data_IF_702764059580
#
_entry.id   IF_702764059580
#
_cell.length_a   1.000
_cell.length_b   1.000
_cell.length_c   1.000
_cell.angle_alpha   90.00
_cell.angle_beta   90.00
_cell.angle_gamma   90.00
#
_symmetry.space_group_name_H-M   'P 1'
#
loop_
_entity.id
_entity.type
_entity.pdbx_description
1 polymer ?
#
# COMPACT_ATOMS: atom_id res chain seq x y z
N UNK A 1 -7.26 -27.29 10.87
CA UNK A 1 -7.93 -25.97 10.73
C UNK A 1 -7.69 -25.48 12.12
N UNK A 2 -6.77 -24.39 11.91
CA UNK A 2 -6.32 -23.41 13.45
C UNK A 2 -7.96 -22.61 14.04
N UNK A 3 -7.85 -23.27 15.26
CA UNK A 3 -9.00 -22.32 15.79
C UNK A 3 -8.93 -20.59 15.85
N UNK A 4 -7.44 -20.40 16.20
CA UNK A 4 -6.93 -19.12 16.17
C UNK A 4 -7.29 -18.20 14.90
N UNK A 5 -7.74 -19.20 13.43
CA UNK A 5 -7.80 -18.23 12.17
C UNK A 5 -9.39 -17.99 12.23
N UNK A 6 -10.13 -19.07 12.80
CA UNK A 6 -11.75 -19.10 13.10
C UNK A 6 -12.32 -17.44 13.77
N UNK A 7 -11.37 -17.60 15.07
CA UNK A 7 -11.78 -16.47 15.83
C UNK A 7 -10.57 -15.36 15.21
N UNK A 8 -9.72 -15.04 14.93
CA UNK A 8 -9.75 -14.00 13.98
C UNK A 8 -10.62 -13.29 12.78
N UNK A 9 -11.19 -14.40 11.83
CA UNK A 9 -11.74 -14.08 11.31
C UNK A 9 -13.52 -13.55 11.66
N UNK A 10 -13.87 -14.16 12.53
CA UNK A 10 -14.93 -13.25 13.59
C UNK A 10 -14.88 -11.90 14.27
N UNK A 11 -13.53 -11.98 14.72
CA UNK A 11 -12.87 -11.04 15.24
C UNK A 11 -12.94 -10.00 14.44
N UNK A 12 -12.31 -9.46 13.28
CA UNK A 12 -12.23 -8.68 12.22
C UNK A 12 -13.23 -8.49 11.53
N UNK A 13 -13.93 -9.36 10.67
CA UNK A 13 -15.86 -9.32 10.55
C UNK A 13 -16.58 -8.72 11.34
N UNK A 14 -16.49 -8.56 12.57
CA UNK A 14 -16.94 -8.06 13.64
C UNK A 14 -16.85 -6.71 13.47
N UNK A 15 -15.36 -6.54 13.77
CA UNK A 15 -14.86 -4.79 13.66
C UNK A 15 -15.68 -4.01 12.18
N UNK A 16 -15.39 -4.71 11.33
CA UNK A 16 -15.40 -4.32 10.06
C UNK A 16 -17.40 -3.78 9.97
N UNK A 17 -18.00 -4.32 11.16
CA UNK A 17 -19.58 -3.87 10.89
C UNK A 17 -19.80 -3.27 12.46
N UNK A 18 -18.80 -2.49 12.73
CA UNK A 18 -18.92 -1.90 14.75
C UNK A 18 -18.80 -0.76 14.24
N UNK A 19 -18.92 0.45 13.52
CA UNK A 19 -18.92 1.40 13.39
C UNK A 19 -19.84 2.20 14.17
N UNK A 20 -19.83 3.65 14.34
CA UNK A 20 -21.19 4.19 15.04
C UNK A 20 -22.28 4.44 14.04
N UNK A 21 -21.88 3.75 12.72
CA UNK A 21 -23.46 3.46 11.69
C UNK A 21 -23.87 2.43 12.23
N UNK A 22 -23.15 0.77 12.67
CA UNK A 22 -23.64 -0.17 12.66
C UNK A 22 -22.55 -1.11 13.70
N UNK A 23 -23.51 -2.25 14.73
CA UNK A 23 -22.77 -2.23 15.33
C UNK A 23 -22.47 -1.81 16.65
N UNK A 24 -22.01 -0.46 16.66
CA UNK A 24 -21.42 0.84 17.35
C UNK A 24 -20.83 -0.10 18.65
N UNK A 25 -20.45 0.21 19.85
CA UNK A 25 -19.69 0.34 21.07
C UNK A 25 -20.15 -1.75 21.44
N UNK A 26 -21.29 -1.84 21.15
CA UNK A 26 -21.87 -3.35 21.39
C UNK A 26 -20.94 -4.41 20.98
N UNK A 27 -21.05 -4.35 19.12
CA UNK A 27 -20.40 -4.60 18.45
C UNK A 27 -18.86 -4.72 18.49
N UNK A 28 -18.43 -3.90 19.04
CA UNK A 28 -16.98 -3.43 18.89
C UNK A 28 -16.45 -4.05 20.10
N UNK A 29 -16.93 -4.15 21.32
CA UNK A 29 -16.95 -5.26 22.80
C UNK A 29 -17.06 -6.30 22.37
N UNK A 30 -17.69 -7.42 21.22
CA UNK A 30 -17.97 -8.34 21.31
C UNK A 30 -16.95 -8.83 19.69
N UNK A 31 -16.10 -8.17 19.19
CA UNK A 31 -15.33 -8.07 18.32
C UNK A 31 -13.82 -7.65 19.32
N UNK A 32 -13.48 -7.37 20.55
CA UNK A 32 -12.61 -7.98 20.98
C UNK A 32 -12.67 -8.75 22.26
N UNK A 33 -13.69 -9.61 22.45
CA UNK A 33 -13.94 -10.58 22.52
C UNK A 33 -13.13 -11.79 22.24
N UNK A 34 -13.67 -12.16 20.69
CA UNK A 34 -13.12 -12.73 19.60
C UNK A 34 -11.62 -12.68 19.85
N UNK A 35 -11.21 -11.13 19.54
CA UNK A 35 -9.47 -11.45 19.21
C UNK A 35 -8.64 -11.74 20.57
N UNK A 36 -9.43 -11.57 21.71
CA UNK A 36 -8.72 -12.26 23.19
C UNK A 36 -8.86 -13.59 22.74
N UNK A 37 -10.06 -14.72 22.44
CA UNK A 37 -9.67 -15.75 22.14
C UNK A 37 -8.88 -15.97 20.81
N UNK A 38 -8.73 -15.62 19.78
CA UNK A 38 -8.08 -15.64 18.57
C UNK A 38 -6.27 -16.10 19.48
N UNK A 39 -6.35 -14.94 19.87
CA UNK A 39 -4.72 -14.63 19.95
C UNK A 39 -4.41 -15.67 21.46
N UNK A 40 -5.40 -15.77 22.27
CA UNK A 40 -4.95 -17.06 23.15
C UNK A 40 -4.57 -18.41 22.16
N UNK A 41 -5.51 -18.99 21.37
CA UNK A 41 -5.40 -19.41 20.73
C UNK A 41 -4.32 -19.72 19.66
N UNK A 42 -4.23 -18.82 19.12
CA UNK A 42 -2.58 -18.56 18.44
C UNK A 42 -1.09 -18.91 18.99
N UNK A 43 -0.97 -18.11 20.29
CA UNK A 43 -0.13 -18.41 21.45
C UNK A 43 -0.26 -19.61 22.05
N UNK A 44 -1.47 -19.85 21.94
CA UNK A 44 -1.23 -21.79 22.14
C UNK A 44 -0.49 -22.88 21.50
N UNK A 45 -1.29 -22.48 20.59
CA UNK A 45 -0.54 -23.35 18.72
C UNK A 45 0.61 -22.96 18.55
N UNK A 46 1.35 -21.77 18.89
CA UNK A 46 2.86 -21.31 18.58
C UNK A 46 3.74 -22.11 19.56
N UNK A 47 3.08 -22.09 20.83
CA UNK A 47 4.01 -22.79 22.13
C UNK A 47 3.62 -24.20 21.78
N UNK A 48 2.92 -25.11 21.04
CA UNK A 48 2.59 -26.73 21.53
C UNK A 48 3.35 -26.68 20.33
N UNK A 49 3.95 -25.83 19.10
CA UNK A 49 4.31 -26.02 18.34
C UNK A 49 3.73 -26.49 16.77
N UNK A 50 2.31 -26.41 17.17
CA UNK A 50 1.47 -26.67 15.76
C UNK A 50 1.25 -25.92 14.69
N UNK A 51 2.20 -24.94 14.50
CA UNK A 51 2.19 -24.29 13.38
C UNK A 51 2.22 -24.90 11.95
N UNK A 52 1.13 -23.80 10.95
CA UNK A 52 1.08 -24.36 9.67
C UNK A 52 0.40 -23.46 9.20
N UNK A 53 0.16 -23.15 7.72
CA UNK A 53 -0.23 -21.89 6.87
C UNK A 53 -1.26 -20.91 7.38
N UNK A 54 -1.91 -21.91 8.32
CA UNK A 54 -3.53 -21.04 8.47
C UNK A 54 -3.22 -20.24 9.87
N UNK A 55 -2.34 -20.59 10.72
CA UNK A 55 -1.76 -19.90 11.73
C UNK A 55 -1.24 -18.40 11.51
N UNK A 56 -0.12 -18.43 10.51
CA UNK A 56 0.27 -17.13 9.57
C UNK A 56 -0.79 -16.60 8.91
N UNK A 57 -2.26 -16.84 8.56
CA UNK A 57 -3.37 -16.33 8.01
C UNK A 57 -4.17 -15.62 9.40
N UNK A 58 -4.40 -16.70 10.30
CA UNK A 58 -4.78 -15.55 11.80
C UNK A 58 -3.95 -14.68 12.26
N UNK A 59 -3.00 -15.02 12.62
CA UNK A 59 -2.30 -14.15 12.71
C UNK A 59 -1.79 -12.82 11.78
N UNK A 60 -1.96 -13.23 10.66
CA UNK A 60 -2.21 -11.54 9.48
C UNK A 60 -3.60 -10.66 9.77
N UNK A 61 -4.80 -11.07 9.93
CA UNK A 61 -5.87 -11.26 10.55
C UNK A 61 -5.93 -10.09 11.42
N UNK A 62 -4.94 -10.89 12.82
CA UNK A 62 -5.32 -10.14 14.21
C UNK A 62 -3.92 -8.99 14.24
N UNK A 63 -2.89 -8.70 13.15
CA UNK A 63 -2.08 -8.29 13.08
C UNK A 63 -3.25 -6.80 12.30
N UNK A 64 -4.08 -6.84 11.06
CA UNK A 64 -4.76 -6.13 10.52
C UNK A 64 -5.62 -5.40 11.52
N UNK A 65 -6.17 -6.31 12.48
CA UNK A 65 -6.92 -5.84 13.63
C UNK A 65 -6.19 -5.26 14.58
N UNK A 66 -5.51 -5.50 15.07
CA UNK A 66 -4.57 -4.40 15.94
C UNK A 66 -3.99 -2.95 15.82
N UNK A 67 -3.80 -2.83 13.67
CA UNK A 67 -3.43 -2.06 13.13
C UNK A 67 -4.85 -0.85 12.88
N UNK A 68 -5.75 -1.48 13.19
CA UNK A 68 -7.22 -0.99 13.21
C UNK A 68 -7.90 0.09 14.34
N UNK A 69 -8.53 0.78 14.00
CA UNK A 69 -9.13 1.94 15.18
C UNK A 69 -10.30 0.95 16.09
N UNK A 70 -10.16 0.24 17.36
CA UNK A 70 -11.04 -0.26 18.17
C UNK A 70 -10.66 0.25 19.34
N UNK A 71 -11.25 -0.18 20.70
CA UNK A 71 -11.43 0.95 21.85
C UNK A 71 -10.19 0.38 22.80
N UNK A 72 -9.16 -0.59 22.51
CA UNK A 72 -8.26 -0.91 23.02
C UNK A 72 -6.90 -0.80 21.99
N UNK A 73 -6.87 0.03 20.81
CA UNK A 73 -6.24 0.06 20.06
C UNK A 73 -4.68 0.93 20.64
N UNK A 74 -3.44 0.05 20.97
CA UNK A 74 -2.44 0.92 20.88
C UNK A 74 -1.19 0.62 19.84
N UNK A 75 -0.35 1.09 19.95
CA UNK A 75 0.64 1.67 18.85
C UNK A 75 1.29 0.04 19.08
N UNK A 76 1.94 -0.03 20.09
CA UNK A 76 2.76 -1.29 21.29
C UNK A 76 2.04 -2.49 20.84
N UNK A 77 0.66 -2.43 20.42
CA UNK A 77 0.02 -3.65 20.26
C UNK A 77 0.15 -4.55 18.78
N UNK A 78 -0.35 -3.09 17.95
CA UNK A 78 0.01 -3.49 16.22
C UNK A 78 1.30 -3.84 15.85
N UNK A 79 2.24 -2.85 16.65
CA UNK A 79 4.09 -3.47 16.72
C UNK A 79 4.02 -4.99 17.14
N UNK A 80 3.83 -5.68 18.14
CA UNK A 80 3.57 -6.81 18.65
C UNK A 80 3.23 -7.57 17.57
N UNK A 81 1.56 -7.29 17.39
CA UNK A 81 1.37 -8.32 16.48
C UNK A 81 1.99 -8.56 15.05
N UNK A 82 2.41 -7.54 14.38
CA UNK A 82 3.21 -7.35 13.37
C UNK A 82 4.38 -8.21 13.64
N UNK A 83 4.97 -8.02 14.67
CA UNK A 83 6.49 -9.18 15.10
C UNK A 83 5.97 -10.04 15.26
N UNK A 84 5.16 -10.55 15.52
CA UNK A 84 4.59 -12.10 16.09
C UNK A 84 3.93 -12.80 14.55
N UNK A 85 3.58 -12.34 13.26
CA UNK A 85 3.20 -12.66 11.96
C UNK A 85 4.42 -12.81 11.31
N UNK A 86 5.62 -11.92 11.68
CA UNK A 86 6.70 -11.67 10.85
C UNK A 86 7.58 -13.39 11.30
N UNK A 87 7.20 -13.29 13.13
CA UNK A 87 7.94 -14.67 13.08
C UNK A 87 7.48 -15.88 12.69
N UNK A 88 5.79 -15.62 12.80
CA UNK A 88 5.19 -17.27 12.01
C UNK A 88 5.54 -17.51 10.79
N UNK A 89 5.23 -16.31 9.79
CA UNK A 89 5.72 -16.48 8.11
C UNK A 89 7.53 -16.72 8.17
N UNK A 90 8.07 -16.37 9.04
CA UNK A 90 10.00 -16.85 9.27
C UNK A 90 9.55 -18.40 9.31
N UNK A 91 9.11 -18.99 10.41
CA UNK A 91 9.21 -20.35 10.54
C UNK A 91 8.57 -21.14 10.30
N UNK A 92 7.62 -20.84 8.82
CA UNK A 92 7.00 -21.64 8.10
C UNK A 92 7.55 -21.74 6.53
N UNK A 93 8.80 -20.36 6.59
CA UNK A 93 9.74 -20.33 5.36
C UNK A 93 8.52 -19.68 3.61
N UNK A 94 7.68 -18.80 4.32
CA UNK A 94 6.70 -19.21 3.34
C UNK A 94 7.08 -18.14 2.54
N UNK A 95 7.93 -16.84 2.37
CA UNK A 95 8.50 -16.40 1.76
C UNK A 95 9.45 -17.15 0.54
N UNK A 96 9.68 -18.69 0.86
CA UNK A 96 10.68 -19.65 -0.30
C UNK A 96 9.72 -20.34 -0.95
N UNK A 97 8.69 -20.51 -0.87
CA UNK A 97 7.72 -21.56 -1.44
C UNK A 97 8.25 -21.91 -2.89
N UNK A 98 8.31 -20.61 -3.73
CA UNK A 98 8.98 -20.77 -4.83
C UNK A 98 10.20 -20.49 -5.22
N UNK A 99 11.12 -20.65 -4.23
CA UNK A 99 12.57 -20.79 -4.15
C UNK A 99 13.06 -21.95 -5.15
N UNK A 100 12.23 -22.84 -5.21
CA UNK A 100 13.11 -23.84 -6.47
C UNK A 100 12.27 -23.46 -8.12
N UNK A 101 11.97 -22.27 -8.26
CA UNK A 101 10.83 -21.88 -9.59
C UNK A 101 12.27 -21.36 -10.03
N UNK A 102 12.71 -21.27 -11.48
CA UNK A 102 13.76 -20.73 -12.00
C UNK A 102 13.49 -19.31 -12.51
N UNK A 103 11.78 -19.19 -12.79
CA UNK A 103 11.46 -17.37 -12.82
C UNK A 103 11.39 -16.81 -11.88
N UNK A 104 11.72 -16.74 -10.58
CA UNK A 104 11.06 -16.59 -9.42
C UNK A 104 12.38 -15.22 -9.26
N UNK A 105 12.08 -13.49 -8.83
CA UNK A 105 12.79 -12.85 -8.75
C UNK A 105 13.65 -13.16 -7.15
N UNK A 106 14.83 -13.02 -7.16
CA UNK A 106 15.92 -12.97 -6.35
C UNK A 106 16.72 -11.74 -6.15
N UNK A 107 16.94 -11.43 -4.73
CA UNK A 107 17.85 -10.42 -4.21
C UNK A 107 18.66 -10.36 -3.30
N UNK A 108 19.66 -9.17 -3.24
CA UNK A 108 20.32 -9.26 -2.58
C UNK A 108 20.60 -8.46 -1.34
N UNK A 109 21.46 -9.08 -0.33
CA UNK A 109 21.32 -8.43 1.40
C UNK A 109 21.56 -7.32 1.14
N UNK A 110 21.16 -6.22 1.78
CA UNK A 110 21.20 -4.88 1.89
C UNK A 110 21.58 -4.42 0.53
N UNK A 111 20.88 -4.90 -0.68
CA UNK A 111 20.82 -3.99 -1.77
C UNK A 111 19.57 -3.54 -1.93
N UNK A 112 19.51 -2.99 -3.27
CA UNK A 112 18.23 -2.64 -3.78
C UNK A 112 17.30 -4.05 -4.46
N UNK A 113 16.32 -3.88 -4.29
CA UNK A 113 15.30 -4.71 -5.04
C UNK A 113 14.94 -4.51 -6.34
N UNK A 114 16.24 -5.01 -7.44
CA UNK A 114 15.87 -4.87 -8.70
C UNK A 114 15.57 -6.00 -9.35
N UNK A 115 14.30 -6.14 -10.16
CA UNK A 115 14.43 -6.56 -11.41
C UNK A 115 14.61 -6.96 -12.40
N UNK A 116 15.36 -7.24 -13.03
CA UNK A 116 15.74 -7.45 -14.79
C UNK A 116 14.62 -7.38 -15.66
N UNK A 117 14.69 -6.59 -16.46
CA UNK A 117 13.72 -6.06 -17.82
C UNK A 117 14.60 -7.07 -18.81
N UNK A 118 13.37 -8.00 -19.23
CA UNK A 118 13.91 -8.77 -20.38
C UNK A 118 14.14 -7.85 -21.31
N UNK A 119 15.49 -7.91 -21.88
CA UNK A 119 16.28 -7.51 -22.71
C UNK A 119 15.40 -7.46 -23.91
N UNK A 120 14.66 -7.16 -23.93
CA UNK A 120 14.05 -6.45 -25.43
C UNK A 120 14.13 -5.44 -26.04
N UNK A 121 16.17 -5.90 -26.77
CA UNK A 121 16.66 -5.00 -27.78
C UNK A 121 17.58 -3.12 -27.84
N UNK A 122 18.28 -2.95 -27.81
CA UNK A 122 19.05 -1.94 -27.71
C UNK A 122 18.43 -1.14 -28.81
N UNK A 123 17.15 -0.80 -29.32
CA UNK A 123 17.36 0.74 -30.23
C UNK A 123 15.98 1.16 -29.97
N UNK A 124 16.30 2.35 -29.18
CA UNK A 124 15.37 3.76 -29.02
C UNK A 124 16.01 4.70 -28.42
N UNK A 125 17.47 4.55 -27.71
CA UNK A 125 17.70 5.89 -27.08
C UNK A 125 18.50 6.97 -28.44
N UNK A 126 17.22 7.18 -29.28
CA UNK A 126 17.87 8.34 -30.08
C UNK A 126 16.63 8.49 -30.85
N UNK A 127 15.59 9.28 -30.71
CA UNK A 127 14.90 9.96 -31.63
C UNK A 127 13.40 10.86 -30.70
N UNK A 128 13.79 11.55 -30.39
CA UNK A 128 12.83 12.43 -29.84
C UNK A 128 13.17 13.66 -31.06
N UNK A 129 12.25 13.63 -32.22
CA UNK A 129 12.05 14.56 -33.59
C UNK A 129 11.63 13.43 -34.52
N UNK A 130 10.56 12.59 -34.66
CA UNK A 130 10.13 12.42 -35.87
C UNK A 130 8.87 12.46 -35.81
N UNK A 131 7.97 13.48 -37.25
CA UNK A 131 7.32 13.34 -37.27
C UNK A 131 5.51 12.68 -37.16
N UNK A 132 4.60 13.49 -37.33
CA UNK A 132 3.37 12.79 -37.16
C UNK A 132 3.21 11.92 -38.60
N UNK A 133 2.87 10.69 -38.35
CA UNK A 133 2.58 9.88 -38.97
C UNK A 133 0.76 9.26 -38.65
N UNK A 134 -0.51 9.27 -39.28
CA UNK A 134 -1.27 9.36 -38.56
C UNK A 134 -2.06 7.90 -39.29
N UNK A 135 -1.12 6.76 -38.77
CA UNK A 135 -2.15 5.68 -38.54
C UNK A 135 -0.69 4.68 -37.95
N UNK A 136 -1.52 5.09 -36.46
CA UNK A 136 -0.56 4.02 -35.84
C UNK A 136 -1.57 3.12 -35.33
N UNK A 137 -1.04 1.51 -35.50
CA UNK A 137 -2.14 0.48 -34.92
C UNK A 137 -2.28 0.44 -33.29
N UNK A 138 -3.24 -0.40 -33.02
CA UNK A 138 -3.44 -0.22 -31.30
C UNK A 138 -2.01 -0.62 -30.90
N UNK A 139 -1.47 0.28 -29.17
CA UNK A 139 -0.77 -0.02 -28.95
C UNK A 139 -0.74 -1.45 -28.14
N UNK A 140 0.76 -2.09 -28.38
CA UNK A 140 0.38 -3.70 -27.67
C UNK A 140 -0.56 -3.51 -26.48
N UNK A 141 -1.41 -4.95 -26.19
CA UNK A 141 -2.06 -5.49 -24.73
C UNK A 141 -1.31 -5.54 -23.65
N UNK A 142 -1.86 -4.31 -22.87
CA UNK A 142 -1.35 -4.55 -21.40
C UNK A 142 -1.41 -6.10 -20.58
N UNK A 143 -0.43 -6.75 -19.77
CA UNK A 143 -0.19 -8.12 -19.79
C UNK A 143 -1.71 -8.52 -18.56
N UNK A 144 -2.23 -6.84 -17.90
CA UNK A 144 -3.29 -7.47 -16.96
C UNK A 144 -4.24 -7.66 -17.93
N UNK A 145 -4.54 -7.35 -19.09
CA UNK A 145 -5.63 -7.67 -19.66
C UNK A 145 -6.35 -9.16 -19.56
N UNK A 146 -4.87 -10.21 -19.44
CA UNK A 146 -5.46 -11.62 -19.38
C UNK A 146 -5.98 -11.97 -18.24
N UNK A 147 -5.93 -10.84 -17.12
CA UNK A 147 -6.63 -11.49 -15.54
C UNK A 147 -8.05 -11.00 -15.62
N UNK A 148 -8.09 -9.80 -16.53
CA UNK A 148 -9.49 -9.47 -16.33
C UNK A 148 -10.97 -10.16 -16.44
N UNK A 149 -10.67 -11.32 -16.81
CA UNK A 149 -11.92 -12.20 -16.55
C UNK A 149 -11.74 -13.34 -15.31
N UNK A 150 -10.70 -13.23 -14.96
CA UNK A 150 -10.57 -14.06 -13.74
C UNK A 150 -10.63 -13.23 -12.19
N UNK A 151 -11.13 -11.49 -12.27
CA UNK A 151 -11.13 -10.54 -11.51
C UNK A 151 -12.63 -11.19 -11.05
N UNK A 152 -12.85 -11.27 -9.72
CA UNK A 152 -14.39 -11.43 -9.37
C UNK A 152 -15.00 -10.41 -9.50
N UNK A 153 -16.10 -10.26 -10.91
CA UNK A 153 -16.99 -9.27 -10.86
C UNK A 153 -18.40 -9.13 -10.09
N UNK A 154 -18.05 -8.20 -9.44
CA UNK A 154 -19.23 -7.87 -8.11
C UNK A 154 -20.41 -8.20 -9.04
N UNK A 155 -21.84 -9.13 -8.50
CA UNK A 155 -22.68 -9.15 -9.47
C UNK A 155 -23.16 -8.47 -9.95
N UNK A 156 -23.28 -8.30 -11.30
CA UNK A 156 -23.84 -7.31 -12.60
C UNK A 156 -25.21 -7.28 -12.21
N UNK A 157 -26.07 -6.31 -11.96
CA UNK A 157 -27.75 -6.39 -11.25
C UNK A 157 -27.42 -6.47 -12.87
N UNK A 158 -28.53 -7.05 -13.76
CA UNK A 158 -28.33 -6.92 -15.40
C UNK A 158 -29.59 -5.89 -15.32
N UNK A 159 -29.23 -4.78 -16.33
CA UNK A 159 -30.22 -3.75 -16.38
C UNK A 159 -29.77 -2.65 -16.72
N UNK A 160 -28.38 -1.89 -16.44
CA UNK A 160 -28.24 -0.54 -16.45
C UNK A 160 -27.15 -0.47 -17.87
N UNK A 161 -27.08 0.49 -18.38
CA UNK A 161 -26.67 0.58 -20.07
C UNK A 161 -25.62 1.45 -19.86
N UNK A 162 -25.33 2.00 -18.37
CA UNK A 162 -24.30 3.12 -17.72
C UNK A 162 -22.91 2.35 -17.06
N UNK A 163 -21.74 2.88 -17.02
CA UNK A 163 -20.85 2.04 -16.65
C UNK A 163 -21.08 3.36 -15.14
N UNK A 164 -21.28 2.74 -14.17
CA UNK A 164 -21.46 3.32 -12.80
C UNK A 164 -20.03 3.90 -12.67
N UNK A 165 -19.35 4.91 -13.16
CA UNK A 165 -17.98 5.48 -12.68
C UNK A 165 -17.95 5.07 -11.38
N UNK A 166 -18.59 4.94 -9.70
CA UNK A 166 -18.47 4.85 -8.74
C UNK A 166 -17.92 3.70 -8.31
N UNK A 167 -18.03 2.42 -9.05
CA UNK A 167 -17.72 0.92 -8.72
C UNK A 167 -15.92 0.75 -8.78
N UNK A 168 -15.39 1.32 -10.10
CA UNK A 168 -14.01 1.68 -10.29
C UNK A 168 -12.94 2.32 -9.53
N UNK A 169 -13.18 2.66 -8.58
CA UNK A 169 -12.26 3.42 -7.41
C UNK A 169 -12.70 3.06 -6.34
N UNK A 170 -13.11 2.08 -5.91
CA UNK A 170 -13.22 1.35 -4.46
C UNK A 170 -11.76 1.10 -4.41
N UNK A 171 -10.51 1.44 -3.65
CA UNK A 171 -9.87 1.59 -3.21
C UNK A 171 -9.42 0.02 -2.45
N UNK A 172 -10.05 -0.77 -2.90
CA UNK A 172 -10.19 -2.11 -2.18
C UNK A 172 -8.75 -2.43 -2.42
N UNK A 173 -8.52 -2.99 -1.53
CA UNK A 173 -7.90 -4.65 -1.84
C UNK A 173 -7.89 -5.76 -2.51
N UNK A 174 -8.98 -5.31 -3.84
CA UNK A 174 -9.77 -6.45 -4.12
C UNK A 174 -9.69 -6.14 -5.41
N UNK A 175 -8.45 -5.81 -6.39
CA UNK A 175 -8.23 -7.13 -7.13
C UNK A 175 -7.30 -7.83 -6.70
N UNK A 176 -7.99 -8.81 -5.52
CA UNK A 176 -7.36 -10.04 -5.58
C UNK A 176 -7.52 -11.14 -6.82
N UNK A 177 -6.21 -11.53 -7.84
CA UNK A 177 -6.56 -12.05 -9.07
C UNK A 177 -7.45 -13.32 -8.80
N UNK A 178 -8.48 -13.82 -9.52
CA UNK A 178 -8.60 -14.73 -9.59
C UNK A 178 -7.82 -16.46 -9.12
N UNK A 179 -8.53 -17.23 -8.75
CA UNK A 179 -8.07 -19.20 -8.90
C UNK A 179 -8.19 -19.45 -10.32
N UNK A 180 -7.29 -20.01 -10.77
CA UNK A 180 -7.30 -20.95 -11.87
C UNK A 180 -8.24 -22.25 -11.21
N UNK A 181 -9.31 -22.75 -12.02
CA UNK A 181 -10.04 -23.89 -11.40
C UNK A 181 -9.58 -25.11 -11.98
N UNK A 182 -8.63 -25.05 -12.31
CA UNK A 182 -7.29 -26.76 -13.27
C UNK A 182 -6.24 -26.51 -11.57
N UNK A 183 -6.29 -25.60 -10.79
CA UNK A 183 -5.28 -25.90 -9.38
C UNK A 183 -5.73 -27.52 -8.64
N UNK A 184 -5.21 -27.92 -8.39
CA UNK A 184 -5.11 -28.79 -7.51
C UNK A 184 -4.86 -28.65 -5.82
N UNK A 185 -5.13 -28.71 -5.21
CA UNK A 185 -5.16 -28.40 -3.66
C UNK A 185 -3.90 -27.74 -3.02
N UNK A 186 -2.91 -28.77 -3.80
CA UNK A 186 -1.30 -28.50 -3.45
C UNK A 186 -1.14 -27.09 -3.87
N UNK A 187 -1.91 -26.79 -5.23
CA UNK A 187 -1.32 -25.08 -5.65
C UNK A 187 -2.14 -23.92 -5.38
N UNK A 188 -3.35 -24.47 -4.70
CA UNK A 188 -4.27 -23.93 -4.13
C UNK A 188 -3.76 -23.60 -2.72
N UNK A 189 -3.01 -24.28 -1.95
CA UNK A 189 -2.24 -24.00 -0.75
C UNK A 189 -1.56 -23.06 -0.97
N UNK A 190 -0.22 -23.34 -1.71
CA UNK A 190 0.79 -22.10 -2.37
C UNK A 190 0.65 -20.82 -2.38
N UNK A 191 -0.47 -21.14 -3.30
CA UNK A 191 -1.08 -19.53 -3.93
C UNK A 191 -1.80 -18.31 -2.27
N UNK A 192 -2.24 -19.59 -1.42
CA UNK A 192 -2.66 -18.93 -0.27
C UNK A 192 -1.54 -18.28 0.53
N UNK A 193 -0.43 -19.28 0.44
CA UNK A 193 0.68 -19.07 1.20
C UNK A 193 1.64 -17.30 0.34
N UNK A 194 1.41 -17.39 -0.91
CA UNK A 194 2.04 -16.39 -1.82
C UNK A 194 0.50 -15.20 -1.23
N UNK A 195 -0.41 -15.33 -1.02
CA UNK A 195 -1.31 -14.37 -0.50
C UNK A 195 -1.02 -13.56 0.49
N UNK A 196 -0.61 -14.18 1.56
CA UNK A 196 -0.69 -13.83 2.66
C UNK A 196 0.45 -13.33 3.04
N UNK A 197 2.04 -13.59 2.13
CA UNK A 197 3.06 -12.56 2.28
C UNK A 197 2.74 -11.37 1.75
N UNK A 198 2.39 -11.49 0.84
CA UNK A 198 2.22 -10.41 -0.17
C UNK A 198 1.16 -9.31 1.01
N UNK A 199 0.62 -9.93 1.22
CA UNK A 199 -0.57 -8.93 2.06
C UNK A 199 0.15 -8.72 3.64
N UNK A 200 0.88 -9.28 4.08
CA UNK A 200 1.79 -9.25 5.26
C UNK A 200 3.34 -7.93 4.83
N UNK A 201 3.64 -8.22 3.94
CA UNK A 201 4.88 -7.15 3.06
C UNK A 201 3.50 -5.96 3.18
N UNK A 202 2.47 -5.77 2.52
CA UNK A 202 1.69 -4.60 2.69
C UNK A 202 1.64 -4.24 4.12
N UNK A 203 1.15 -4.85 5.01
CA UNK A 203 0.46 -4.46 6.63
C UNK A 203 1.98 -3.83 7.40
N UNK A 204 3.25 -4.53 6.65
CA UNK A 204 4.50 -4.38 7.28
C UNK A 204 4.96 -2.94 6.19
N UNK A 205 4.74 -2.96 5.08
CA UNK A 205 5.09 -1.91 4.50
C UNK A 205 4.18 0.16 4.75
N UNK A 206 2.89 -0.52 5.14
CA UNK A 206 2.26 0.40 5.72
C UNK A 206 2.52 0.96 7.32
N UNK A 207 3.55 -0.02 8.22
CA UNK A 207 3.16 0.03 9.38
C UNK A 207 5.05 0.86 9.05
N UNK A 208 6.00 0.59 8.52
CA UNK A 208 7.11 1.22 8.41
C UNK A 208 7.36 2.75 7.70
N UNK A 209 6.49 2.89 6.94
CA UNK A 209 5.55 3.93 6.00
C UNK A 209 5.44 5.17 7.62
N UNK A 210 4.19 4.40 8.23
CA UNK A 210 3.99 4.98 9.66
C UNK A 210 4.87 5.77 10.68
N UNK A 211 5.94 4.73 11.05
CA UNK A 211 6.67 4.99 11.67
C UNK A 211 7.74 5.59 10.62
N UNK A 212 8.33 5.89 9.65
CA UNK A 212 8.51 7.29 9.06
C UNK A 212 8.20 8.79 9.10
N UNK A 213 6.94 8.49 9.18
CA UNK A 213 6.66 9.93 9.10
C UNK A 213 6.07 9.81 10.31
N UNK A 214 6.03 9.76 11.41
CA UNK A 214 5.69 9.95 12.76
C UNK A 214 7.67 9.89 13.40
N UNK A 215 8.50 10.30 12.97
CA UNK A 215 10.02 9.50 13.24
C UNK A 215 10.28 8.57 14.22
N UNK A 216 9.33 7.86 13.94
CA UNK A 216 9.08 6.28 14.93
C UNK A 216 10.71 5.55 14.12
N UNK A 217 11.21 4.69 15.07
CA UNK A 217 11.91 3.65 14.82
C UNK A 217 10.83 2.50 14.01
N UNK A 218 11.31 1.99 13.13
CA UNK A 218 10.51 1.04 12.71
C UNK A 218 11.02 -0.49 13.50
N UNK A 219 10.52 -1.30 13.78
CA UNK A 219 10.63 -3.04 13.73
C UNK A 219 11.78 -2.88 12.90
N UNK A 220 12.93 -4.32 13.64
CA UNK A 220 13.79 -5.04 12.74
C UNK A 220 13.25 -6.26 11.93
N UNK A 221 12.47 -6.06 11.11
CA UNK A 221 11.53 -7.71 10.46
C UNK A 221 12.44 -8.08 10.10
N UNK A 222 12.09 -9.73 9.56
CA UNK A 222 12.41 -10.76 8.84
C UNK A 222 11.33 -10.12 7.17
N UNK A 223 10.19 -9.80 7.22
CA UNK A 223 10.21 -9.61 6.05
C UNK A 223 10.24 -7.94 4.88
N UNK A 224 10.91 -7.23 6.08
CA UNK A 224 11.68 -5.67 5.34
C UNK A 224 12.58 -6.15 4.36
N UNK A 225 13.47 -7.43 4.74
CA UNK A 225 14.55 -7.32 3.72
C UNK A 225 14.11 -8.14 2.83
N UNK A 226 14.07 -7.26 1.25
CA UNK A 226 13.68 -8.06 0.10
C UNK A 226 14.47 -9.45 -0.19
N UNK A 227 16.18 -9.62 0.21
CA UNK A 227 16.62 -10.73 0.41
C UNK A 227 16.12 -12.44 0.82
N UNK A 228 14.95 -12.22 1.73
CA UNK A 228 14.28 -12.84 2.55
C UNK A 228 13.41 -13.36 1.52
N UNK A 229 13.05 -12.60 -0.04
CA UNK A 229 11.65 -13.07 -0.58
C UNK A 229 12.43 -13.91 -2.38
N UNK A 230 11.63 -15.35 -2.03
CA UNK A 230 11.96 -16.15 -3.37
C UNK A 230 10.37 -16.11 -3.49
N UNK A 231 9.70 -15.75 -3.48
CA UNK A 231 8.28 -15.60 -3.90
C UNK A 231 7.71 -14.74 -5.48
N UNK A 232 6.65 -15.93 -6.08
CA UNK A 232 6.33 -15.24 -7.58
C UNK A 232 5.55 -13.75 -7.17
N UNK A 233 5.76 -13.09 -7.97
CA UNK A 233 4.90 -12.43 -8.01
C UNK A 233 3.33 -11.97 -8.14
N UNK A 234 2.50 -11.77 -7.63
CA UNK A 234 1.10 -11.64 -7.77
C UNK A 234 1.12 -11.88 -9.89
N UNK A 235 0.26 -12.79 -10.36
CA UNK A 235 0.02 -13.51 -11.12
C UNK A 235 0.89 -13.85 -12.25
N UNK A 236 2.18 -14.15 -11.86
CA UNK A 236 3.17 -14.48 -12.92
C UNK A 236 2.59 -16.42 -12.61
N UNK A 237 1.94 -16.91 -12.22
CA UNK A 237 1.83 -18.68 -12.46
C UNK A 237 0.19 -18.00 -13.30
N UNK A 238 -0.22 -17.30 -13.32
CA UNK A 238 -1.60 -17.25 -14.19
C UNK A 238 -1.01 -16.51 -15.52
N UNK A 239 0.33 -16.14 -15.70
CA UNK A 239 0.86 -15.66 -17.21
C UNK A 239 1.37 -16.79 -17.45
N UNK A 240 1.62 -18.22 -16.80
CA UNK A 240 2.11 -18.88 -17.42
C UNK A 240 1.11 -19.50 -18.64
N UNK A 241 2.33 -19.38 -19.90
CA UNK A 241 1.03 -20.43 -21.19
C UNK A 241 0.88 -21.68 -20.47
N UNK A 242 -0.77 -21.93 -20.36
CA UNK A 242 -1.10 -23.54 -19.66
C UNK A 242 -0.48 -24.53 -20.79
N UNK A 243 0.08 -25.74 -20.17
CA UNK A 243 1.08 -26.58 -20.92
C UNK A 243 0.07 -27.01 -22.53
N UNK A 244 -1.11 -26.82 -22.73
CA UNK A 244 -2.31 -27.33 -23.69
C UNK A 244 -2.33 -26.26 -24.61
N UNK A 245 -1.83 -24.96 -24.83
CA UNK A 245 -1.77 -24.59 -25.78
C UNK A 245 -0.30 -24.19 -26.27
N UNK A 246 -0.28 -24.92 -27.27
CA UNK A 246 1.30 -24.77 -28.25
C UNK A 246 1.62 -23.01 -28.16
N UNK A 247 2.76 -22.65 -27.97
CA UNK A 247 3.05 -21.46 -28.65
C UNK A 247 3.25 -20.77 -29.81
N UNK A 248 1.76 -20.01 -29.64
CA UNK A 248 1.90 -19.53 -30.97
C UNK A 248 3.31 -18.20 -31.59
N UNK A 249 3.76 -18.00 -32.52
CA UNK A 249 5.47 -17.59 -32.89
C UNK A 249 5.44 -16.17 -32.58
N UNK A 250 3.98 -16.10 -32.52
CA UNK A 250 3.31 -14.58 -32.50
C UNK A 250 2.98 -13.66 -30.98
N UNK A 251 3.81 -14.50 -30.31
CA UNK A 251 3.89 -14.15 -28.77
C UNK A 251 4.97 -13.28 -28.10
N UNK A 252 5.82 -13.20 -29.28
CA UNK A 252 7.02 -12.83 -28.87
C UNK A 252 7.40 -11.40 -28.36
N UNK A 253 6.16 -10.72 -28.02
CA UNK A 253 6.49 -9.59 -27.72
C UNK A 253 5.19 -9.13 -26.11
N UNK A 254 4.87 -9.81 -25.59
CA UNK A 254 3.80 -10.32 -24.42
C UNK A 254 4.68 -9.24 -23.07
N UNK A 255 4.21 -8.80 -22.77
CA UNK A 255 4.68 -7.41 -21.43
C UNK A 255 4.96 -8.70 -20.44
N UNK A 256 6.33 -8.20 -19.82
CA UNK A 256 6.59 -9.58 -18.66
C UNK A 256 5.47 -9.65 -17.71
N UNK A 257 5.41 -10.78 -17.12
CA UNK A 257 4.50 -10.80 -16.16
C UNK A 257 4.36 -10.12 -14.63
N UNK A 258 5.93 -9.84 -14.62
CA UNK A 258 6.74 -8.88 -13.60
C UNK A 258 6.29 -7.49 -13.67
N UNK A 259 5.63 -6.89 -14.93
CA UNK A 259 4.99 -5.41 -15.13
C UNK A 259 3.89 -5.51 -14.72
N UNK A 260 2.98 -6.60 -14.62
CA UNK A 260 2.11 -6.31 -14.20
C UNK A 260 1.54 -5.46 -12.81
N UNK A 261 0.41 -4.52 -12.70
CA UNK A 261 0.13 -3.76 -12.19
C UNK A 261 0.19 -4.45 -10.48
N UNK A 262 -0.04 -5.85 -10.46
CA UNK A 262 0.16 -6.36 -8.92
C UNK A 262 1.58 -6.42 -8.39
N UNK A 263 2.51 -7.12 -9.93
CA UNK A 263 3.63 -7.54 -9.25
C UNK A 263 4.91 -5.88 -8.93
N UNK A 264 4.03 -4.62 -9.56
CA UNK A 264 4.64 -3.16 -9.77
C UNK A 264 4.12 -2.73 -8.12
N UNK A 265 3.02 -3.41 -7.42
CA UNK A 265 2.73 -2.96 -6.42
C UNK A 265 4.14 -3.34 -5.31
N UNK A 266 3.81 -4.49 -5.77
CA UNK A 266 5.06 -5.65 -4.67
C UNK A 266 6.17 -5.03 -4.70
N UNK A 267 6.75 -4.64 -5.95
CA UNK A 267 8.15 -4.21 -6.31
C UNK A 267 8.27 -2.83 -5.55
N UNK A 268 7.22 -1.81 -5.71
CA UNK A 268 7.14 -0.36 -4.71
C UNK A 268 7.26 -0.53 -3.34
N UNK A 269 6.66 -2.19 -2.44
CA UNK A 269 6.71 -2.06 -1.36
C UNK A 269 8.01 -2.52 -0.89
N UNK A 270 9.10 -3.80 -1.91
CA UNK A 270 9.85 -3.77 -1.59
C UNK A 270 11.28 -2.67 -1.29
N UNK A 271 11.18 -1.77 -2.75
CA UNK A 271 11.85 -1.04 -2.74
C UNK A 271 11.99 0.10 -1.86
N UNK A 272 10.50 0.23 -1.17
CA UNK A 272 10.18 1.16 0.00
C UNK A 272 10.98 0.72 1.45
N UNK A 273 10.82 -0.83 1.25
CA UNK A 273 11.73 -1.19 2.64
C UNK A 273 12.70 -1.16 2.92
N UNK A 274 13.56 -1.61 0.95
CA UNK A 274 14.80 -1.71 1.68
C UNK A 274 15.27 -0.06 1.37
N UNK A 275 14.65 0.68 0.74
CA UNK A 275 14.98 2.50 1.56
C UNK A 275 15.41 2.97 2.66
N UNK A 276 14.48 2.02 3.89
CA UNK A 276 15.16 1.96 5.01
C UNK A 276 16.31 2.03 5.52
N UNK A 277 17.00 1.32 4.89
CA UNK A 277 18.55 1.60 4.71
C UNK A 277 19.61 2.85 4.91
N UNK A 278 18.67 3.85 3.67
CA UNK A 278 19.22 4.80 3.96
C UNK A 278 19.29 6.05 5.25
N UNK A 279 18.15 5.26 6.01
CA UNK A 279 18.09 5.84 7.65
C UNK A 279 19.16 5.21 8.27
N UNK A 280 19.80 4.20 8.55
CA UNK A 280 20.94 3.61 8.96
C UNK A 280 22.36 3.75 8.85
N UNK A 281 22.28 4.76 10.10
CA UNK A 281 24.06 5.20 10.28
C UNK A 281 24.98 4.76 10.28
N UNK A 282 24.80 3.22 10.12
CA UNK A 282 25.97 2.20 10.04
C UNK A 282 26.98 2.12 8.80
N UNK A 283 26.11 2.61 7.67
CA UNK A 283 26.28 2.55 6.27
C UNK A 283 27.58 3.76 5.66
N UNK A 284 28.19 3.84 4.85
CA UNK A 284 29.12 4.75 4.48
C UNK A 284 28.24 5.43 3.91
N UNK A 285 29.24 7.12 3.55
CA UNK A 285 28.52 7.68 2.76
C UNK A 285 28.39 7.60 1.34
N UNK A 286 29.58 6.52 0.84
CA UNK A 286 29.63 5.86 -0.57
C UNK A 286 28.86 5.01 -0.78
N UNK A 287 28.63 3.86 0.04
CA UNK A 287 27.23 2.84 0.31
C UNK A 287 25.97 3.71 0.06
N UNK A 288 25.69 5.10 1.03
CA UNK A 288 24.60 5.18 0.77
C UNK A 288 24.01 6.20 -0.78
N UNK A 289 25.08 6.51 -1.24
CA UNK A 289 24.80 7.03 -2.08
C UNK A 289 24.38 6.66 -3.37
N UNK A 290 25.29 4.90 -3.62
CA UNK A 290 24.79 4.17 -4.27
C UNK A 290 23.84 3.65 -4.37
N UNK A 291 23.10 3.32 -2.91
CA UNK A 291 21.83 2.60 -2.78
C UNK A 291 20.74 3.51 -2.79
N UNK A 292 21.16 4.93 -2.79
CA UNK A 292 20.14 6.25 -3.49
C UNK A 292 20.37 6.23 -4.75
N UNK A 293 21.08 5.94 -5.64
CA UNK A 293 20.97 6.15 -6.76
C UNK A 293 20.27 5.11 -7.65
N UNK A 294 20.79 3.91 -7.58
CA UNK A 294 19.85 2.36 -7.68
C UNK A 294 18.47 2.71 -7.73
N UNK A 295 18.17 3.07 -6.32
CA UNK A 295 16.60 3.07 -5.67
C UNK A 295 15.95 4.26 -6.95
N UNK A 296 16.95 4.90 -7.02
CA UNK A 296 16.37 6.43 -7.99
C UNK A 296 15.70 5.79 -9.14
N UNK A 297 16.99 4.59 -10.04
CA UNK A 297 16.75 4.51 -10.95
C UNK A 297 15.60 3.05 -10.98
N UNK A 298 15.45 2.40 -10.25
CA UNK A 298 14.58 1.30 -9.73
C UNK A 298 12.88 2.00 -9.65
N UNK A 299 12.84 3.03 -8.92
CA UNK A 299 11.48 4.05 -8.97
C UNK A 299 11.00 4.82 -10.23
N UNK A 300 11.82 5.06 -10.99
CA UNK A 300 11.59 5.44 -12.25
C UNK A 300 11.32 4.17 -13.45
N UNK A 301 12.08 3.25 -13.31
CA UNK A 301 11.43 2.13 -13.84
C UNK A 301 10.58 1.61 -13.24
N UNK A 302 9.67 1.43 -12.10
CA UNK A 302 8.26 1.24 -11.91
C UNK A 302 7.65 2.65 -11.83
N UNK A 303 8.11 3.87 -12.08
CA UNK A 303 6.75 4.55 -12.67
C UNK A 303 6.74 4.66 -13.94
N UNK A 304 7.63 3.88 -14.97
CA UNK A 304 7.41 4.09 -16.82
C UNK A 304 6.61 3.41 -16.69
N UNK A 305 6.88 1.67 -16.06
CA UNK A 305 5.61 0.92 -16.22
C UNK A 305 4.79 0.85 -15.88
N UNK A 306 4.40 2.06 -14.91
CA UNK A 306 3.05 2.02 -14.27
C UNK A 306 2.10 3.22 -15.31
N UNK A 307 2.97 4.12 -15.80
CA UNK A 307 2.57 4.91 -17.08
C UNK A 307 2.62 4.48 -18.48
N UNK A 308 2.72 2.84 -18.80
CA UNK A 308 2.64 2.04 -19.69
C UNK A 308 0.97 1.52 -19.38
N UNK A 309 0.74 1.32 -18.36
CA UNK A 309 -0.54 0.90 -17.92
C UNK A 309 -1.90 1.85 -18.52
N UNK A 310 -2.53 1.45 -19.64
CA UNK A 310 -3.69 2.21 -20.00
C UNK A 310 -5.00 1.23 -19.51
N UNK A 311 -4.79 -0.24 -19.38
CA UNK A 311 -5.78 -0.83 -19.00
C UNK A 311 -6.83 -0.74 -17.91
N UNK A 312 -6.81 0.42 -16.78
CA UNK A 312 -7.81 0.87 -16.12
C UNK A 312 -8.02 -0.71 -15.18
N UNK A 313 -7.04 -1.51 -14.97
CA UNK A 313 -7.90 -2.61 -14.57
C UNK A 313 -7.89 -2.80 -12.65
N UNK A 314 -6.97 -2.17 -12.26
CA UNK A 314 -6.98 -1.28 -10.86
C UNK A 314 -6.72 -0.14 -11.11
N UNK A 315 -7.96 0.99 -10.53
CA UNK A 315 -6.73 1.94 -10.72
C UNK A 315 -6.01 2.72 -9.03
N UNK A 316 -7.20 2.13 -7.78
CA UNK A 316 -6.57 1.89 -6.64
C UNK A 316 -5.05 1.44 -6.00
N UNK A 317 -5.07 0.51 -7.05
CA UNK A 317 -3.64 -0.46 -6.90
C UNK A 317 -2.57 0.67 -7.77
N UNK A 318 -2.88 1.51 -8.53
CA UNK A 318 -1.40 2.02 -9.46
C UNK A 318 -1.34 3.30 -8.48
N UNK A 319 -2.94 3.73 -7.91
CA UNK A 319 -2.43 5.00 -7.09
C UNK A 319 -1.54 4.04 -5.91
N UNK A 320 -1.41 3.04 -5.04
CA UNK A 320 -0.91 2.71 -3.82
C UNK A 320 0.52 2.88 -4.63
N UNK A 321 1.05 2.28 -5.50
CA UNK A 321 2.13 1.87 -6.39
C UNK A 321 2.45 3.84 -6.52
N UNK A 322 2.37 4.11 -6.76
CA UNK A 322 2.38 5.69 -7.14
C UNK A 322 2.57 6.36 -5.61
N UNK A 323 2.14 5.73 -4.53
CA UNK A 323 1.99 6.43 -2.93
C UNK A 323 3.18 6.19 -2.46
N UNK A 324 4.23 4.85 -2.78
CA UNK A 324 4.94 4.19 -2.24
C UNK A 324 6.17 4.91 -3.07
N UNK A 325 6.15 4.91 -4.27
CA UNK A 325 7.65 5.21 -5.12
C UNK A 325 7.20 6.99 -5.02
N UNK A 326 6.58 7.67 -4.46
CA UNK A 326 6.29 9.36 -4.00
C UNK A 326 7.10 9.30 -2.95
N UNK A 327 6.58 8.67 -1.51
CA UNK A 327 7.25 8.67 -0.30
C UNK A 327 8.49 8.37 -0.31
N UNK A 328 9.12 7.43 -1.01
CA UNK A 328 10.34 6.81 -1.43
C UNK A 328 10.96 8.14 -1.90
N UNK A 329 11.28 8.81 -2.72
CA UNK A 329 11.67 10.14 -3.20
C UNK A 329 11.66 11.29 -2.65
N UNK A 330 10.60 11.24 -1.30
CA UNK A 330 10.48 12.23 -0.53
C UNK A 330 11.29 11.98 0.77
N UNK A 331 12.07 10.66 0.87
CA UNK A 331 13.14 9.79 1.91
C UNK A 331 14.33 9.53 1.25
N UNK A 332 14.68 9.30 0.18
CA UNK A 332 16.20 9.12 -0.13
C UNK A 332 16.35 10.58 -0.61
N UNK A 333 16.06 11.68 -0.77
CA UNK A 333 16.20 13.11 -1.19
C UNK A 333 16.93 13.52 -0.16
N UNK A 334 16.14 12.96 1.09
CA UNK A 334 16.62 13.71 2.33
C UNK A 334 17.89 12.97 3.12
N UNK A 335 18.43 12.03 2.30
CA UNK A 335 19.33 11.32 2.74
C UNK A 335 20.68 11.87 1.70
N UNK A 336 19.76 11.82 0.24
CA UNK A 336 20.98 12.52 -0.64
C UNK A 336 21.54 13.51 -0.45
N UNK A 337 20.46 14.81 0.29
CA UNK A 337 20.57 16.32 -0.33
C UNK A 337 21.54 16.31 0.97
N UNK A 338 21.55 15.52 2.12
CA UNK A 338 22.22 15.62 3.56
C UNK A 338 23.81 15.69 2.72
N UNK A 339 24.10 14.08 2.73
CA UNK A 339 25.16 13.64 1.87
C UNK A 339 26.01 14.77 0.91
N UNK A 340 25.31 14.85 -0.08
CA UNK A 340 25.61 15.89 -1.24
C UNK A 340 25.93 17.44 -0.81
N UNK A 341 25.27 18.18 0.29
CA UNK A 341 25.74 19.45 1.22
C UNK A 341 26.79 19.07 1.74
N UNK A 342 27.35 18.05 2.44
CA UNK A 342 28.58 18.02 2.64
C UNK A 342 29.78 18.02 1.74
N UNK A 343 29.47 17.79 0.72
CA UNK A 343 30.32 17.06 -0.60
C UNK A 343 30.89 17.91 -1.47
N UNK A 344 29.61 19.13 -1.62
CA UNK A 344 29.62 20.20 -2.92
C UNK A 344 29.51 21.16 -2.97
N UNK A 345 30.59 22.10 -3.05
CA UNK A 345 29.94 23.77 -2.71
C UNK A 345 28.55 24.58 -3.72
N UNK A 346 28.02 24.95 -2.89
CA UNK A 346 26.38 25.15 -3.13
C UNK A 346 26.24 25.99 -4.28
N UNK A 347 26.71 25.92 -5.78
CA UNK A 347 26.06 26.87 -6.96
C UNK A 347 26.09 25.88 -7.70
N UNK A 348 26.14 24.72 -8.03
CA UNK A 348 25.57 24.04 -9.25
C UNK A 348 24.56 23.28 -9.29
N UNK A 349 23.96 22.50 -8.03
CA UNK A 349 22.94 21.47 -7.40
C UNK A 349 21.55 22.39 -7.60
N UNK A 350 20.94 22.46 -8.60
CA UNK A 350 19.93 22.87 -8.86
C UNK A 350 18.28 21.99 -7.96
N UNK A 351 19.19 21.47 -6.73
CA UNK A 351 18.20 20.52 -6.61
C UNK A 351 16.42 20.81 -5.73
N UNK A 352 16.67 21.97 -5.98
CA UNK A 352 15.00 22.90 -5.51
C UNK A 352 14.16 22.49 -6.39
N UNK A 353 14.02 22.86 -7.77
CA UNK A 353 13.16 23.06 -8.71
C UNK A 353 12.79 21.40 -9.12
N UNK A 354 13.46 20.22 -8.72
CA UNK A 354 13.11 19.20 -8.90
C UNK A 354 12.17 18.24 -8.03
N UNK A 355 12.48 19.11 -6.55
CA UNK A 355 11.91 18.41 -5.51
C UNK A 355 9.97 18.99 -5.13
N UNK A 356 10.40 20.56 -6.12
CA UNK A 356 8.61 21.26 -6.21
C UNK A 356 8.05 20.58 -7.05
N UNK A 357 8.75 20.03 -8.44
CA UNK A 357 7.92 19.08 -9.47
C UNK A 357 7.10 18.29 -8.95
N UNK A 358 8.04 17.20 -8.57
CA UNK A 358 6.84 15.47 -8.14
C UNK A 358 6.59 15.76 -6.71
N UNK A 359 6.81 17.08 -5.88
CA UNK A 359 5.59 17.20 -4.75
C UNK A 359 4.48 17.78 -5.58
N UNK A 360 4.33 18.71 -6.38
CA UNK A 360 3.61 18.76 -7.09
C UNK A 360 2.37 18.14 -7.69
N UNK A 361 3.21 17.25 -8.06
CA UNK A 361 2.74 15.93 -9.19
C UNK A 361 1.93 14.81 -7.60
N UNK A 362 2.88 14.78 -7.10
CA UNK A 362 2.21 14.27 -6.18
C UNK A 362 0.42 14.62 -5.58
N UNK A 363 1.10 16.30 -4.88
CA UNK A 363 -0.68 16.77 -4.18
C UNK A 363 -1.26 17.03 -5.03
N UNK A 364 -1.19 16.80 -6.73
CA UNK A 364 -2.78 16.43 -7.53
C UNK A 364 -2.80 15.18 -7.41
N UNK A 365 -2.13 14.29 -7.71
CA UNK A 365 -2.63 12.99 -7.58
C UNK A 365 -3.52 13.13 -6.27
N UNK A 366 -3.08 13.58 -5.42
CA UNK A 366 -3.43 12.95 -4.02
C UNK A 366 -5.00 14.24 -3.55
N UNK A 367 -4.82 15.13 -4.09
CA UNK A 367 -5.74 16.11 -4.49
C UNK A 367 -6.86 15.28 -4.99
N UNK A 368 -7.18 14.77 -6.22
CA UNK A 368 -8.18 13.97 -6.62
C UNK A 368 -8.80 12.47 -5.63
N UNK A 369 -8.16 12.12 -4.69
CA UNK A 369 -8.58 11.46 -3.91
C UNK A 369 -9.32 12.03 -2.76
N UNK A 370 -8.73 12.71 -1.92
CA UNK A 370 -9.05 13.75 -1.26
C UNK A 370 -10.45 14.07 -1.59
N UNK A 371 -10.91 14.72 -2.73
CA UNK A 371 -12.28 15.14 -3.49
C UNK A 371 -13.15 14.35 -3.50
N UNK A 372 -12.68 12.48 -3.61
CA UNK A 372 -13.61 11.21 -3.93
C UNK A 372 -13.84 10.73 -3.02
N UNK A 373 -12.70 10.92 -1.91
CA UNK A 373 -13.38 10.97 -0.43
C UNK A 373 -14.51 11.81 0.11
N UNK A 374 -13.97 12.61 0.02
CA UNK A 374 -15.34 13.93 0.59
C UNK A 374 -16.42 13.94 -0.16
N UNK A 375 -16.82 13.31 -1.28
CA UNK A 375 -18.00 13.05 -1.61
C UNK A 375 -18.75 11.86 -1.63
N UNK A 376 -18.17 11.04 -1.27
CA UNK A 376 -18.04 9.54 0.05
C UNK A 376 -18.84 9.99 0.90
N UNK A 377 -18.23 10.86 2.02
CA UNK A 377 -18.45 11.15 3.24
C UNK A 377 -20.17 11.38 2.91
N UNK A 378 -20.72 12.38 2.48
CA UNK A 378 -21.99 12.32 1.81
C UNK A 378 -23.03 11.53 1.63
N UNK A 379 -22.62 10.43 1.88
CA UNK A 379 -23.18 8.85 1.21
C UNK A 379 -23.07 7.94 2.42
N UNK A 380 -22.08 8.08 3.76
CA UNK A 380 -22.22 7.09 4.70
C UNK A 380 -22.95 5.87 5.00
N UNK A 381 -24.50 6.05 4.72
CA UNK A 381 -25.84 5.53 4.21
C UNK A 381 -26.02 4.23 3.95
N UNK A 382 -25.21 4.75 2.04
CA UNK A 382 -25.48 4.07 1.28
C UNK A 382 -23.66 3.18 0.72
N UNK A 383 -23.90 1.74 -0.47
CA UNK A 383 -22.97 0.94 -0.44
C UNK A 383 -21.55 2.24 -1.06
N UNK A 384 -21.71 3.34 -1.30
CA UNK A 384 -20.96 4.42 -1.83
C UNK A 384 -19.98 4.62 -0.56
N UNK A 385 -20.65 4.72 0.85
CA UNK A 385 -20.31 5.15 2.04
C UNK A 385 -19.11 3.91 3.02
N UNK A 386 -19.31 2.22 2.08
CA UNK A 386 -18.56 1.60 2.73
C UNK A 386 -17.62 1.58 2.43
N UNK A 387 -16.92 2.50 2.09
CA UNK A 387 -15.04 2.50 2.33
C UNK A 387 -14.62 3.14 3.43
N UNK A 388 -15.73 4.18 4.03
CA UNK A 388 -15.34 5.00 5.48
C UNK A 388 -16.23 3.47 6.61
N UNK A 389 -17.44 3.60 6.26
CA UNK A 389 -17.73 3.10 8.06
C UNK A 389 -17.17 1.41 7.21
N UNK A 390 -16.56 0.95 6.91
CA UNK A 390 -16.21 -0.88 7.06
C UNK A 390 -14.67 -1.14 6.99
N UNK A 391 -14.21 0.21 7.50
CA UNK A 391 -12.63 0.16 7.25
C UNK A 391 -12.17 0.60 8.27
N UNK A 392 -11.61 0.17 9.80
CA UNK A 392 -11.53 0.64 10.50
C UNK A 392 -9.77 1.01 10.68
N UNK A 393 -9.20 0.51 10.09
CA UNK A 393 -7.57 0.72 9.31
C UNK A 393 -7.21 2.03 9.12
N UNK A 394 -8.10 2.41 7.79
CA UNK A 394 -8.29 3.71 6.80
C UNK A 394 -7.93 4.89 8.04
N UNK A 395 -8.05 5.45 9.22
CA UNK A 395 -7.55 5.99 10.08
C UNK A 395 -6.08 6.41 9.86
N UNK A 396 -5.43 5.33 10.36
CA UNK A 396 -4.20 5.69 10.08
C UNK A 396 -3.61 5.83 8.64
N UNK A 397 -3.90 5.64 7.68
CA UNK A 397 -3.58 5.93 6.48
C UNK A 397 -3.77 7.42 6.24
N UNK A 398 -5.04 7.94 6.61
CA UNK A 398 -5.32 9.39 6.48
C UNK A 398 -4.31 10.42 7.10
N UNK A 399 -4.45 9.86 8.42
CA UNK A 399 -3.07 10.64 9.35
C UNK A 399 -1.79 10.58 8.95
N UNK A 400 -1.13 9.64 8.35
CA UNK A 400 -0.06 9.76 7.50
C UNK A 400 0.38 10.41 6.08
N UNK A 401 -1.27 10.81 5.12
CA UNK A 401 -1.49 11.66 4.16
C UNK A 401 -1.11 13.11 4.65
N UNK A 402 -1.79 13.69 5.66
CA UNK A 402 -1.41 15.05 6.35
C UNK A 402 -0.55 14.97 6.92
N UNK A 403 0.03 14.03 7.57
CA UNK A 403 1.74 14.29 8.40
C UNK A 403 2.35 14.27 6.49
N UNK A 404 2.65 13.47 5.63
CA UNK A 404 3.35 14.05 4.70
C UNK A 404 2.83 15.05 3.73
N UNK A 405 1.53 15.61 4.18
CA UNK A 405 1.85 17.23 3.48
C UNK A 405 2.04 18.32 4.36
N UNK A 406 2.04 17.85 5.99
CA UNK A 406 3.33 19.32 6.58
C UNK A 406 4.20 18.89 6.65
N UNK A 407 4.93 17.61 6.52
CA UNK A 407 6.12 17.35 6.12
C UNK A 407 6.84 18.27 4.26
N UNK A 408 6.23 18.51 3.47
CA UNK A 408 6.36 18.99 2.57
C UNK A 408 6.59 20.51 2.27
N UNK A 409 5.59 20.92 3.41
CA UNK A 409 5.46 22.31 3.19
C UNK A 409 6.53 22.92 4.74
N UNK A 410 6.95 21.72 5.74
CA UNK A 410 7.70 22.43 6.57
C UNK A 410 9.31 22.25 5.86
N UNK A 411 9.26 21.73 4.84
CA UNK A 411 10.89 21.96 3.57
C UNK A 411 10.56 23.05 3.24
N UNK A 412 9.09 23.48 2.51
CA UNK A 412 9.17 24.45 1.43
C UNK A 412 7.97 24.93 1.37
N UNK A 413 8.47 26.20 2.13
CA UNK A 413 7.05 26.94 2.53
C UNK A 413 6.57 27.41 1.66
N UNK A 414 6.72 27.45 0.26
CA UNK A 414 6.31 28.25 -0.78
C UNK A 414 5.51 26.99 -1.22
N UNK A 415 5.06 25.99 -0.79
CA UNK A 415 4.19 24.71 -1.52
C UNK A 415 2.91 24.73 -0.42
N UNK A 416 2.31 25.84 -0.74
CA UNK A 416 0.92 26.41 0.19
C UNK A 416 -0.12 25.25 -0.32
N UNK A 417 -0.23 25.10 -1.61
CA UNK A 417 -0.92 23.89 -1.92
C UNK A 417 -1.06 22.33 -1.11
N UNK A 418 0.29 21.93 -0.34
CA UNK A 418 0.46 21.14 0.50
C UNK A 418 -0.85 21.48 2.28
N UNK A 419 -0.16 22.68 1.88
CA UNK A 419 -1.58 23.05 3.06
C UNK A 419 -2.86 23.29 3.67
N UNK A 420 -3.43 23.14 2.04
CA UNK A 420 -4.56 23.35 1.17
C UNK A 420 -4.98 21.76 1.10
N UNK A 421 -4.12 20.75 0.55
CA UNK A 421 -4.30 19.08 0.56
C UNK A 421 -4.70 18.73 2.33
N UNK A 422 -3.70 19.12 3.31
CA UNK A 422 -3.51 19.23 4.31
C UNK A 422 -5.29 19.03 5.23
N UNK A 423 -5.72 20.39 4.96
CA UNK A 423 -7.43 20.04 5.36
C UNK A 423 -7.77 19.76 4.98
N UNK A 424 -8.05 19.20 4.11
CA UNK A 424 -9.18 18.41 2.74
C UNK A 424 -8.45 17.00 2.96
N UNK A 425 -7.61 16.34 3.75
CA UNK A 425 -7.32 15.12 4.39
C UNK A 425 -7.43 15.24 6.31
N UNK A 426 -7.93 15.86 6.59
CA UNK A 426 -8.14 16.28 7.88
C UNK A 426 -9.50 15.95 8.07
N UNK A 427 -10.52 16.68 7.18
CA UNK A 427 -12.02 16.22 7.07
C UNK A 427 -12.48 14.06 7.07
N UNK A 428 -12.18 13.81 6.12
CA UNK A 428 -11.88 12.07 6.38
C UNK A 428 -11.57 11.45 7.23
N UNK A 429 -9.95 11.95 8.25
CA UNK A 429 -9.81 11.81 9.16
C UNK A 429 -10.68 12.36 11.16
N UNK A 430 -11.22 13.21 10.57
CA UNK A 430 -11.85 13.35 11.32
C UNK A 430 -13.55 12.78 11.54
N UNK A 431 -14.16 12.46 10.90
CA UNK A 431 -15.02 11.33 10.22
C UNK A 431 -14.92 10.21 10.83
N UNK A 432 -13.49 9.64 10.30
CA UNK A 432 -13.05 8.43 10.60
C UNK A 432 -13.22 8.17 12.69
N UNK A 433 -12.60 9.30 13.19
CA UNK A 433 -12.03 9.23 14.25
C UNK A 433 -13.72 8.93 15.13
N UNK A 434 -14.83 9.83 14.57
CA UNK A 434 -16.47 9.50 14.52
C UNK A 434 -16.98 8.29 14.69
N UNK A 435 -16.79 7.78 13.28
CA UNK A 435 -17.51 6.54 12.93
C UNK A 435 -16.30 5.18 13.89
N UNK A 436 -14.98 5.75 14.49
CA UNK A 436 -14.37 4.57 14.89
C UNK A 436 -13.92 5.17 15.77
N UNK A 437 -14.34 5.19 17.33
CA UNK A 437 -13.65 5.85 18.71
C UNK A 437 -12.44 5.10 19.01
N UNK A 438 -11.14 5.60 18.91
CA UNK A 438 -9.95 4.84 19.37
C UNK A 438 -8.99 5.99 20.01
N UNK A 439 -8.96 6.15 21.38
CA UNK A 439 -8.42 6.87 22.09
C UNK A 439 -6.83 7.42 21.55
N UNK A 440 -6.31 6.44 21.34
CA UNK A 440 -5.12 6.46 20.33
C UNK A 440 -4.91 7.36 19.04
N UNK A 441 -6.23 6.92 18.10
CA UNK A 441 -6.10 7.82 16.77
C UNK A 441 -7.08 9.24 16.71
N UNK A 442 -7.59 9.20 18.51
CA UNK A 442 -8.07 10.69 18.22
C UNK A 442 -6.86 11.39 19.13
N UNK A 443 -6.20 11.27 20.09
CA UNK A 443 -5.53 12.02 20.40
C UNK A 443 -4.00 12.31 19.37
N UNK A 444 -4.17 11.66 18.36
CA UNK A 444 -3.17 11.61 17.38
C UNK A 444 -3.89 12.28 16.42
N UNK A 445 -4.93 12.47 16.05
CA UNK A 445 -5.41 13.34 15.23
C UNK A 445 -5.46 15.16 15.65
N UNK A 446 -5.75 14.66 17.03
CA UNK A 446 -5.65 16.72 17.51
C UNK A 446 -4.49 16.85 17.47
N UNK A 447 -3.20 16.54 17.49
CA UNK A 447 -1.87 16.63 17.51
C UNK A 447 -1.42 16.96 15.81
N UNK A 448 -1.78 16.38 14.93
CA UNK A 448 -1.77 16.72 13.71
C UNK A 448 -2.75 18.01 13.02
N UNK A 449 -4.23 18.16 13.78
CA UNK A 449 -4.44 19.53 13.66
C UNK A 449 -3.87 20.55 14.03
N UNK A 450 -3.58 20.52 15.46
CA UNK A 450 -3.55 21.15 15.99
C UNK A 450 -1.69 21.94 15.30
N UNK A 451 -0.72 20.87 14.43
CA UNK A 451 0.05 21.32 14.00
C UNK A 451 0.07 22.13 12.52
N UNK A 452 -1.27 21.57 11.90
CA UNK A 452 -1.97 22.16 10.38
C UNK A 452 -2.27 23.52 11.32
N UNK A 453 -2.97 23.76 11.80
CA UNK A 453 -3.19 25.01 12.69
C UNK A 453 -2.24 26.22 12.66
N UNK A 454 -1.33 25.86 13.42
CA UNK A 454 0.14 26.14 13.20
C UNK A 454 0.92 26.66 12.34
N UNK A 455 0.47 25.79 11.17
CA UNK A 455 1.14 25.46 10.09
C UNK A 455 0.23 26.60 8.91
N UNK A 456 -0.59 26.62 9.34
CA UNK A 456 -1.68 28.01 8.46
C UNK A 456 -1.40 29.07 8.93
N UNK A 457 -1.67 29.39 10.09
CA UNK A 457 -1.18 30.65 10.72
C UNK A 457 0.13 31.48 10.23
N UNK A 458 1.12 30.47 10.76
CA UNK A 458 2.56 31.05 9.94
C UNK A 458 2.49 31.23 8.51
N UNK A 459 1.52 30.31 7.70
CA UNK A 459 2.07 31.42 6.43
C UNK A 459 0.41 32.28 5.89
N UNK A 460 -0.10 32.60 6.79
CA UNK A 460 -0.90 33.55 6.71
C UNK A 460 -2.44 33.31 5.87
N UNK A 461 -3.04 31.61 6.15
CA UNK A 461 -3.97 30.85 5.70
C UNK A 461 -5.05 30.62 6.33
N UNK A 462 -6.15 30.46 6.02
CA UNK A 462 -7.26 30.47 7.27
C UNK A 462 -7.01 29.07 7.77
N UNK A 463 -7.73 29.05 9.34
CA UNK A 463 -7.24 27.47 9.87
C UNK A 463 -8.19 26.59 9.44
N UNK A 464 -7.61 25.53 9.66
CA UNK A 464 -9.07 24.17 9.16
C UNK A 464 -10.31 24.40 10.20
N UNK A 465 -11.36 24.14 9.30
CA UNK A 465 -12.77 24.11 10.09
C UNK A 465 -13.03 23.61 11.45
N UNK A 466 -13.48 24.12 12.08
CA UNK A 466 -13.69 23.27 13.48
C UNK A 466 -14.39 21.61 13.11
N UNK A 467 -14.45 21.14 14.20
CA UNK A 467 -14.59 19.55 14.37
C UNK A 467 -16.12 19.61 14.26
N UNK A 468 -16.61 20.12 13.30
CA UNK A 468 -18.05 20.42 13.02
C UNK A 468 -18.72 19.25 12.66
N UNK A 469 -18.31 17.87 12.14
CA UNK A 469 -18.71 16.15 11.72
C UNK A 469 -19.43 15.93 12.84
N UNK A 470 -20.88 16.37 12.84
CA UNK A 470 -22.04 15.45 13.16
C UNK A 470 -22.44 14.16 12.59
N UNK A 471 -21.92 12.97 12.62
CA UNK A 471 -22.34 11.76 12.08
C UNK A 471 -24.20 12.56 11.82
N UNK A 472 -24.41 12.54 10.33
CA UNK A 472 -25.93 12.94 9.97
C UNK A 472 -27.01 12.00 10.68
N UNK A 473 -28.06 12.42 11.28
CA UNK A 473 -28.67 12.43 12.52
C UNK A 473 -29.68 10.91 12.11
N UNK A 474 -29.50 10.66 10.75
CA UNK A 474 -30.57 9.23 9.93
C UNK A 474 -29.69 8.51 10.55
N UNK A 475 -28.30 8.26 11.04
CA UNK A 475 -27.21 7.40 11.09
C UNK A 475 -27.23 7.17 13.03
N UNK A 476 -28.06 8.15 13.70
CA UNK A 476 -28.25 7.88 14.76
C UNK A 476 -29.38 7.69 15.83
N UNK A 477 -29.57 6.61 14.63
CA UNK A 477 -31.06 6.07 15.48
C UNK A 477 -30.58 4.57 15.43
#
# INVERSE_FOLDING_TARGET
MQPSFIYAGLAMGILIKSSEVEGRAAGRSRALYYRDAAQASLEASWNSQWIDPTLAEAALILALFESSSHPEHTSQRASTAIGFLDSIIRALSLTFIDASDPTVSTFSRRSVPIVPRSSHSPHSSSSRYSSISPHSSPKESCSCRHFSHLTPSSPVTSGSPFPTDSQQMSYSWSATLGWDPSWSDAEVRKEEGRRVCWSALSLVSGYTAYCVMFQEKPLDLFLIDASNWKLLFPGEILARPSTSRSPNPSQRGSPSPKETIWALHCRSMLLWNSCLLLRDDTISHEERADLAWESWVEAGCIQDALDEHTCNVDTGLMYMCREFIYKYVSLTRLSVTQTLRRLVPSSEISSSMFNRKHAEEWLYYQDQLAKHVKSSIHHLGHPQGQFLTRRPWSGEWFAGQLATCLLLWSRDRSLLLALELAKSFLVPLDVLNCLWPCAESQARGQQLRERLDAACQSAGMQSPLPRDYTLPPILAR
#
